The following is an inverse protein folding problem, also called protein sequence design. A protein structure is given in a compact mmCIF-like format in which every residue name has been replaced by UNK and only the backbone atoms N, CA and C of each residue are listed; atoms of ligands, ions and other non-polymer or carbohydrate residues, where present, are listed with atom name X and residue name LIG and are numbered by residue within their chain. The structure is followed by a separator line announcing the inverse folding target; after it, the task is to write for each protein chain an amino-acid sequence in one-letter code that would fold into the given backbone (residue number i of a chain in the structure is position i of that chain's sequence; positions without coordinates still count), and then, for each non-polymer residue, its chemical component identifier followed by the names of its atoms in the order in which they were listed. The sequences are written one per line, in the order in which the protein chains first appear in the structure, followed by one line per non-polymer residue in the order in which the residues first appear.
data_IF_657741444152
#
_entry.id   IF_657741444152
#
_cell.length_a   1.000
_cell.length_b   1.000
_cell.length_c   1.000
_cell.angle_alpha   90.00
_cell.angle_beta   90.00
_cell.angle_gamma   90.00
#
_symmetry.space_group_name_H-M   'P 1'
#
loop_
_entity.id
_entity.type
_entity.pdbx_description
1 polymer ?
#
# COMPACT_ATOMS: atom_id res chain seq x y z
N UNK A 1 -27.20 -12.30 30.35
CA UNK A 1 -26.15 -12.54 29.99
C UNK A 1 -25.92 -13.06 28.56
N UNK A 2 -25.63 -11.92 27.86
CA UNK A 2 -25.77 -12.10 26.39
C UNK A 2 -24.90 -13.14 26.20
N UNK A 3 -25.10 -14.15 24.95
CA UNK A 3 -24.55 -14.93 24.39
C UNK A 3 -23.38 -14.84 22.75
N UNK A 4 -22.62 -14.75 23.05
CA UNK A 4 -21.57 -14.56 21.88
C UNK A 4 -22.00 -15.62 20.74
N UNK A 5 -22.93 -14.93 19.90
CA UNK A 5 -23.14 -15.61 18.75
C UNK A 5 -21.87 -15.66 17.73
N UNK A 6 -21.59 -16.90 17.53
CA UNK A 6 -20.29 -17.14 16.52
C UNK A 6 -20.90 -17.19 15.09
N UNK A 7 -19.65 -16.23 14.50
CA UNK A 7 -19.94 -15.91 13.51
C UNK A 7 -20.19 -17.52 12.11
N UNK A 8 -21.61 -17.74 11.82
CA UNK A 8 -21.40 -18.95 10.64
C UNK A 8 -21.49 -18.38 9.54
N UNK A 9 -20.85 -18.54 8.76
CA UNK A 9 -20.68 -18.35 7.08
C UNK A 9 -19.70 -18.50 6.08
N UNK A 10 -18.91 -19.04 5.52
CA UNK A 10 -17.65 -18.85 4.74
C UNK A 10 -18.17 -17.66 3.78
N UNK A 11 -19.23 -17.42 3.32
CA UNK A 11 -19.89 -16.91 2.04
C UNK A 11 -19.91 -15.36 2.59
N UNK A 12 -20.20 -15.03 3.69
CA UNK A 12 -19.81 -13.40 4.04
C UNK A 12 -18.63 -13.06 3.75
N UNK A 13 -17.50 -13.97 4.24
CA UNK A 13 -15.59 -13.24 4.04
C UNK A 13 -15.43 -12.98 2.65
N UNK A 14 -16.15 -13.80 1.52
CA UNK A 14 -16.00 -13.83 0.09
C UNK A 14 -16.54 -12.49 -0.35
N UNK A 15 -17.78 -12.33 -0.15
CA UNK A 15 -18.35 -10.87 -0.48
C UNK A 15 -17.93 -9.53 0.08
N UNK A 16 -17.03 -9.74 1.30
CA UNK A 16 -16.42 -8.23 1.69
C UNK A 16 -15.23 -8.17 0.80
N UNK A 17 -14.22 -9.27 0.68
CA UNK A 17 -13.15 -9.54 -0.17
C UNK A 17 -13.48 -8.83 -1.23
N UNK A 18 -14.57 -9.22 -2.04
CA UNK A 18 -15.25 -8.60 -3.55
C UNK A 18 -14.91 -7.34 -3.37
N UNK A 19 -16.14 -7.00 -2.81
CA UNK A 19 -16.24 -6.00 -2.71
C UNK A 19 -14.71 -4.10 -2.71
N UNK A 20 -14.04 -5.01 -1.43
CA UNK A 20 -13.06 -4.81 -0.99
C UNK A 20 -11.98 -4.55 -2.59
N UNK A 21 -11.90 -5.13 -3.11
CA UNK A 21 -10.67 -5.82 -4.00
C UNK A 21 -11.75 -4.46 -5.32
N UNK A 22 -13.28 -4.82 -5.84
CA UNK A 22 -13.87 -3.69 -6.83
C UNK A 22 -12.99 -2.36 -6.15
N UNK A 23 -13.55 -1.25 -4.52
CA UNK A 23 -12.94 -0.43 -4.59
C UNK A 23 -11.59 0.05 -5.03
N UNK A 24 -10.83 -0.60 -4.50
CA UNK A 24 -9.31 -0.70 -4.90
C UNK A 24 -8.89 -0.76 -6.12
N UNK A 25 -9.61 -1.05 -7.27
CA UNK A 25 -9.54 -0.69 -8.26
C UNK A 25 -9.52 0.33 -8.77
N UNK A 26 -10.39 1.04 -8.23
CA UNK A 26 -10.49 2.88 -8.55
C UNK A 26 -9.74 3.94 -7.62
N UNK A 27 -9.36 3.39 -7.19
CA UNK A 27 -8.09 4.68 -6.76
C UNK A 27 -7.23 5.24 -7.35
N UNK A 28 -7.21 6.33 -7.65
CA UNK A 28 -6.50 7.25 -8.45
C UNK A 28 -4.99 7.58 -7.29
N UNK A 29 -4.10 7.62 -8.33
CA UNK A 29 -2.46 7.71 -7.54
C UNK A 29 -2.01 9.13 -7.95
N UNK A 30 -2.13 9.61 -6.63
CA UNK A 30 -1.49 11.22 -6.94
C UNK A 30 0.15 11.30 -5.99
N UNK A 31 0.39 12.19 -6.62
CA UNK A 31 1.98 12.18 -6.41
C UNK A 31 2.22 13.44 -6.40
N UNK A 32 3.50 13.39 -5.11
CA UNK A 32 3.93 14.74 -5.03
C UNK A 32 4.96 15.31 -6.37
N UNK A 33 5.63 15.78 -6.24
CA UNK A 33 6.71 16.48 -7.09
C UNK A 33 7.92 15.83 -7.12
N UNK A 34 8.04 15.69 -5.82
CA UNK A 34 9.48 14.63 -5.63
C UNK A 34 9.53 13.55 -5.48
N UNK A 35 8.65 13.04 -5.65
CA UNK A 35 8.48 11.78 -6.51
C UNK A 35 8.85 11.36 -7.74
N UNK A 36 8.60 12.38 -8.85
CA UNK A 36 9.47 12.43 -9.98
C UNK A 36 10.40 12.76 -10.21
N UNK A 37 10.98 13.29 -9.30
CA UNK A 37 12.30 13.53 -8.94
C UNK A 37 13.27 12.64 -9.02
N UNK A 38 12.39 11.56 -7.16
CA UNK A 38 13.29 10.14 -7.30
C UNK A 38 13.55 9.42 -8.16
N UNK A 39 11.93 8.93 -8.81
CA UNK A 39 11.57 8.17 -10.11
C UNK A 39 13.04 7.90 -11.19
N UNK A 40 13.14 9.39 -11.72
CA UNK A 40 14.00 9.53 -12.12
C UNK A 40 15.80 9.54 -12.09
N UNK A 41 16.04 9.81 -10.92
CA UNK A 41 17.17 9.62 -10.01
C UNK A 41 17.47 8.38 -10.00
N UNK A 42 16.60 7.63 -9.42
CA UNK A 42 16.61 6.03 -9.32
C UNK A 42 16.96 5.09 -10.76
N UNK A 43 15.96 5.87 -11.57
CA UNK A 43 16.45 5.73 -13.54
C UNK A 43 17.50 5.52 -14.08
N UNK A 44 17.87 6.59 -14.14
CA UNK A 44 19.80 6.88 -14.16
C UNK A 44 20.54 6.21 -13.42
N UNK A 45 20.18 6.09 -11.88
CA UNK A 45 21.46 5.70 -10.96
C UNK A 45 21.51 3.72 -10.56
N UNK A 46 20.28 3.90 -10.59
CA UNK A 46 19.65 2.19 -10.06
C UNK A 46 18.47 1.82 -10.93
N UNK A 47 18.18 1.49 -12.15
CA UNK A 47 16.89 0.39 -12.76
C UNK A 47 16.40 -0.27 -12.16
N UNK A 48 16.87 -0.99 -11.16
CA UNK A 48 16.41 -2.24 -10.56
C UNK A 48 15.51 -1.47 -8.86
N UNK A 49 15.89 -0.47 -8.60
CA UNK A 49 15.23 0.08 -7.79
C UNK A 49 14.15 0.94 -8.09
N UNK A 50 13.74 1.70 -9.33
CA UNK A 50 12.98 2.44 -10.19
C UNK A 50 11.83 1.25 -10.40
N UNK A 51 12.10 -0.07 -10.78
CA UNK A 51 10.73 -1.11 -11.01
C UNK A 51 10.61 -1.67 -9.74
N UNK A 52 11.22 -1.57 -8.95
CA UNK A 52 11.00 -2.18 -7.23
C UNK A 52 10.21 -0.88 -6.75
N UNK A 53 10.40 0.35 -7.04
CA UNK A 53 9.28 1.61 -6.36
C UNK A 53 7.87 1.71 -7.39
N UNK A 54 7.77 1.25 -8.56
CA UNK A 54 6.74 1.74 -9.53
C UNK A 54 5.85 0.06 -9.24
N UNK A 55 6.20 -1.19 -8.87
CA UNK A 55 6.01 -2.53 -7.82
C UNK A 55 4.96 -1.93 -6.89
N UNK A 56 5.97 -1.73 -5.83
CA UNK A 56 5.09 -0.84 -4.58
C UNK A 56 4.54 -0.18 -4.82
N UNK A 57 4.19 0.85 -6.05
CA UNK A 57 2.88 1.66 -6.01
C UNK A 57 1.93 1.28 -6.46
N UNK A 58 2.21 -0.10 -7.51
CA UNK A 58 1.01 -0.70 -8.38
C UNK A 58 0.58 -1.39 -6.94
N UNK A 59 1.36 -2.14 -5.75
CA UNK A 59 0.67 -3.02 -5.13
C UNK A 59 0.00 -2.18 -4.06
N UNK A 60 0.43 -0.78 -3.66
CA UNK A 60 -0.23 0.37 -2.74
C UNK A 60 -1.41 0.51 -3.31
N UNK A 61 -1.83 0.66 -4.48
CA UNK A 61 -3.07 0.82 -5.39
C UNK A 61 -4.17 0.11 -4.84
N UNK A 62 -3.40 -1.63 -4.97
CA UNK A 62 -4.73 -2.84 -5.00
C UNK A 62 -4.52 -3.10 -3.31
N UNK A 63 -3.61 -2.79 -2.41
CA UNK A 63 -3.66 -3.19 -0.86
C UNK A 63 -2.78 -2.20 -0.32
N UNK A 64 -2.56 -1.00 0.52
CA UNK A 64 -2.32 -0.49 0.83
C UNK A 64 -1.87 -0.79 2.30
N UNK A 65 -2.57 -1.63 2.69
CA UNK A 65 -1.54 -1.62 4.24
C UNK A 65 -1.38 -3.25 4.13
N UNK A 66 -1.29 -3.76 3.35
CA UNK A 66 -0.43 -5.31 3.44
C UNK A 66 0.26 -5.34 2.34
N UNK A 67 0.86 -6.39 2.74
CA UNK A 67 2.36 -7.20 1.25
C UNK A 67 3.55 -6.83 1.31
N UNK A 68 4.41 -6.66 0.75
CA UNK A 68 5.91 -6.04 0.28
C UNK A 68 6.09 -4.96 1.06
N UNK A 69 7.51 -4.89 1.10
CA UNK A 69 7.96 -3.68 1.87
C UNK A 69 7.86 -3.67 3.19
N UNK A 70 7.04 -4.33 3.86
CA UNK A 70 6.61 -4.25 5.36
C UNK A 70 6.13 -2.80 5.83
N UNK A 71 4.68 -2.83 5.34
CA UNK A 71 3.79 -2.06 5.40
C UNK A 71 4.00 -1.37 7.00
N UNK A 72 4.58 0.06 7.40
CA UNK A 72 4.57 0.13 8.76
C UNK A 72 3.54 1.93 8.70
N UNK A 73 2.80 2.09 10.13
CA UNK A 73 1.83 3.00 9.87
C UNK A 73 2.82 4.48 10.90
N UNK A 74 2.90 5.68 10.35
CA UNK A 74 4.02 6.23 11.12
C UNK A 74 2.76 6.73 12.24
N UNK A 75 3.58 6.38 13.35
CA UNK A 75 2.44 7.17 14.71
C UNK A 75 2.52 8.90 14.92
N UNK A 76 3.23 9.68 14.74
CA UNK A 76 3.47 11.12 14.55
C UNK A 76 3.59 12.19 13.70
N UNK A 77 2.61 11.30 12.15
CA UNK A 77 2.48 12.32 11.05
C UNK A 77 1.09 12.73 11.36
N UNK A 78 0.26 13.56 10.83
CA UNK A 78 -0.95 14.21 10.96
C UNK A 78 -1.53 13.59 9.67
N UNK A 79 -2.60 12.23 9.97
CA UNK A 79 -3.30 11.26 9.22
C UNK A 79 -2.73 10.08 9.51
N UNK A 80 -3.69 8.92 8.46
CA UNK A 80 -3.49 8.22 8.28
C UNK A 80 -2.22 7.62 6.83
N UNK A 81 -1.12 7.82 7.69
CA UNK A 81 -0.12 7.75 6.73
C UNK A 81 1.18 6.67 7.25
N UNK A 82 1.19 6.03 6.03
CA UNK A 82 2.16 4.83 5.95
C UNK A 82 3.78 4.60 5.39
N UNK A 83 4.44 3.80 5.62
CA UNK A 83 5.28 4.05 4.86
C UNK A 83 5.93 2.41 4.65
N UNK A 84 6.56 2.17 3.26
CA UNK A 84 7.02 0.94 3.12
C UNK A 84 8.62 1.03 2.57
N UNK A 85 9.46 0.11 2.47
CA UNK A 85 10.81 -0.01 2.63
C UNK A 85 10.94 -0.57 1.03
N UNK A 86 11.49 0.83 0.08
CA UNK A 86 11.98 0.69 -0.99
C UNK A 86 13.60 0.10 -0.88
N UNK A 87 14.02 0.37 -0.48
CA UNK A 87 15.60 -0.09 0.02
C UNK A 87 15.78 -0.31 1.79
N UNK A 88 16.96 -0.69 1.85
CA UNK A 88 17.09 -1.00 3.34
C UNK A 88 17.35 0.63 3.85
N UNK A 89 17.50 1.31 3.21
CA UNK A 89 17.96 2.81 3.86
C UNK A 89 16.43 4.02 3.42
N UNK A 90 15.95 3.55 2.01
CA UNK A 90 15.34 4.34 1.76
C UNK A 90 13.73 3.80 1.79
N UNK A 91 12.60 4.67 1.74
CA UNK A 91 11.12 4.56 2.21
C UNK A 91 10.26 5.38 1.34
N UNK A 92 9.27 4.76 0.75
CA UNK A 92 8.14 5.26 0.00
C UNK A 92 6.92 5.34 1.09
N UNK A 93 6.83 6.76 1.12
CA UNK A 93 5.98 7.15 2.32
C UNK A 93 4.27 7.66 1.35
N UNK A 94 3.54 7.24 2.11
CA UNK A 94 2.00 7.55 0.98
C UNK A 94 0.87 7.66 1.78
#
# INVERSE_FOLDING_TARGET
MTKKKKPSQPDELESESDSILKENLERDLVFDVSFLEDLTYWVKTNRKISLRLLSLVEEIRRNPFIGTGKPERLKYQDGNVWSRRLTEKDRLVY
#
